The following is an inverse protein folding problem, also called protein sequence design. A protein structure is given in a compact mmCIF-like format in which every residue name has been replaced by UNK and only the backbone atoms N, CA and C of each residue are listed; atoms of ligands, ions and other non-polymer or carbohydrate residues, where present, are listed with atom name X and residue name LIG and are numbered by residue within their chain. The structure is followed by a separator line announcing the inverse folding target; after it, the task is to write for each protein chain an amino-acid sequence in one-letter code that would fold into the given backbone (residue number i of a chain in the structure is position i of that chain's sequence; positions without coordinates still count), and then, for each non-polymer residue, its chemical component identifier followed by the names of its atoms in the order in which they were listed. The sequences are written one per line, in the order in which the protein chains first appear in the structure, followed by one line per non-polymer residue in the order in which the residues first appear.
data_IF_244753393751
#
_entry.id   IF_244753393751
#
_cell.length_a   1.000
_cell.length_b   1.000
_cell.length_c   1.000
_cell.angle_alpha   90.00
_cell.angle_beta   90.00
_cell.angle_gamma   90.00
#
_symmetry.space_group_name_H-M   'P 1'
#
loop_
_entity.id
_entity.type
_entity.pdbx_description
1 polymer ?
#
# COMPACT_ATOMS: atom_id res chain seq x y z
N UNK A 1 -3.52 9.42 -24.83
CA UNK A 1 -3.06 10.28 -23.96
C UNK A 1 -1.65 9.53 -23.04
N UNK A 2 -1.55 8.85 -23.23
CA UNK A 2 -0.24 8.22 -22.26
C UNK A 2 0.89 7.90 -23.09
N UNK A 3 1.21 7.73 -24.75
CA UNK A 3 2.28 7.94 -24.99
C UNK A 3 3.22 9.07 -24.62
N UNK A 4 3.03 10.32 -24.28
CA UNK A 4 3.92 11.47 -23.83
C UNK A 4 4.78 10.98 -22.34
N UNK A 5 4.51 9.94 -21.55
CA UNK A 5 4.93 10.00 -20.28
C UNK A 5 5.59 8.67 -20.48
N UNK A 6 5.18 7.97 -21.55
CA UNK A 6 6.26 6.56 -21.89
C UNK A 6 7.72 6.20 -21.55
N UNK A 7 8.24 6.51 -20.47
CA UNK A 7 9.74 6.19 -20.42
C UNK A 7 10.01 7.27 -20.07
N UNK A 8 9.10 8.13 -18.97
CA UNK A 8 9.67 8.96 -18.23
C UNK A 8 9.93 8.45 -16.68
N UNK A 9 10.98 9.01 -15.88
CA UNK A 9 11.52 8.38 -14.95
C UNK A 9 10.69 7.82 -13.29
N UNK A 10 9.13 8.43 -14.09
CA UNK A 10 8.44 8.54 -12.81
C UNK A 10 8.00 9.50 -11.99
N UNK A 11 7.20 10.03 -11.13
CA UNK A 11 7.10 10.75 -10.38
C UNK A 11 7.87 10.35 -8.45
N UNK A 12 8.43 8.72 -8.83
CA UNK A 12 8.81 8.03 -7.44
C UNK A 12 7.69 7.56 -6.79
N UNK A 13 6.51 7.76 -7.23
CA UNK A 13 5.40 7.46 -6.60
C UNK A 13 4.65 6.21 -7.47
N UNK A 14 4.38 4.73 -6.69
CA UNK A 14 4.29 3.67 -6.91
C UNK A 14 2.55 3.39 -6.13
N UNK A 15 1.59 2.95 -6.77
CA UNK A 15 0.40 2.88 -6.55
C UNK A 15 -0.01 1.57 -7.03
N UNK A 16 -0.45 0.78 -5.88
CA UNK A 16 -0.51 -0.72 -6.22
C UNK A 16 -2.53 -0.59 -5.85
N UNK A 17 -3.53 -1.04 -6.60
CA UNK A 17 -5.20 -1.23 -6.15
C UNK A 17 -5.14 -2.91 -6.66
N UNK A 18 -5.73 -3.45 -5.70
CA UNK A 18 -6.20 -4.35 -5.83
C UNK A 18 -6.94 -4.95 -4.62
N UNK A 19 -7.24 -6.68 -4.57
CA UNK A 19 -8.33 -7.18 -3.14
C UNK A 19 -7.17 -7.69 -2.40
N UNK A 20 -7.10 -7.54 -1.49
CA UNK A 20 -6.23 -8.14 0.16
C UNK A 20 -6.38 -8.61 1.07
N UNK A 21 -6.11 -9.37 2.12
CA UNK A 21 -6.71 -10.09 2.89
C UNK A 21 -5.13 -9.70 4.30
N UNK A 22 -5.71 -10.43 5.56
CA UNK A 22 -4.03 -10.45 6.60
C UNK A 22 -3.18 -11.03 5.99
N UNK A 23 -2.30 -9.91 5.82
CA UNK A 23 -0.69 -10.71 5.49
C UNK A 23 -0.65 -11.25 3.59
N UNK A 24 -1.63 -10.95 3.05
CA UNK A 24 -1.68 -11.53 1.06
C UNK A 24 -2.42 -10.11 0.52
N UNK A 25 -1.92 -9.99 -0.12
CA UNK A 25 -2.82 -9.75 -1.88
C UNK A 25 -3.18 -10.45 -2.70
N UNK A 26 -4.28 -10.13 -3.78
CA UNK A 26 -4.75 -10.75 -4.55
C UNK A 26 -3.98 -9.66 -5.84
N UNK A 27 -3.17 -10.03 -7.05
CA UNK A 27 -3.42 -10.07 -8.47
C UNK A 27 -4.45 -9.79 -9.16
N UNK A 28 -5.34 -10.44 -9.25
CA UNK A 28 -6.19 -10.96 -10.04
C UNK A 28 -6.26 -12.74 -10.52
N UNK A 29 -5.14 -13.23 -10.60
CA UNK A 29 -4.84 -14.78 -10.54
C UNK A 29 -4.41 -15.64 -9.79
N UNK A 30 -3.83 -14.68 -8.51
CA UNK A 30 -2.52 -15.91 -7.54
C UNK A 30 -2.61 -14.67 -6.12
N UNK A 31 -2.79 -15.81 -5.10
CA UNK A 31 -2.23 -14.49 -3.45
C UNK A 31 -1.03 -14.73 -3.63
N UNK A 32 -0.35 -13.30 -3.19
CA UNK A 32 0.75 -13.10 -2.55
C UNK A 32 0.89 -13.04 -1.03
N UNK A 33 1.95 -14.23 -0.91
CA UNK A 33 2.11 -13.47 0.59
C UNK A 33 3.08 -13.01 1.32
N UNK A 34 4.33 -12.65 0.44
CA UNK A 34 5.63 -11.98 0.69
C UNK A 34 5.85 -11.06 -0.48
N UNK A 35 7.39 -10.38 -0.45
CA UNK A 35 7.84 -9.44 -0.92
C UNK A 35 8.18 -9.92 -2.17
N UNK A 36 8.87 -10.99 -2.52
CA UNK A 36 9.30 -11.63 -3.81
C UNK A 36 8.30 -11.69 -5.05
N UNK A 37 7.08 -11.99 -4.85
CA UNK A 37 5.81 -12.17 -5.30
C UNK A 37 5.35 -11.36 -5.84
N UNK A 38 5.42 -10.24 -4.95
CA UNK A 38 5.10 -8.29 -5.17
C UNK A 38 5.79 -8.24 -6.25
N UNK A 39 6.96 -8.12 -5.88
CA UNK A 39 8.14 -7.59 -6.55
C UNK A 39 8.09 -8.25 -8.21
N UNK A 40 7.93 -9.65 -8.27
CA UNK A 40 7.81 -10.18 -9.53
C UNK A 40 6.34 -9.01 -10.52
N UNK A 41 5.28 -9.23 -10.08
CA UNK A 41 4.42 -8.68 -10.68
C UNK A 41 4.74 -7.24 -10.62
N UNK A 42 5.10 -6.83 -9.89
CA UNK A 42 4.85 -5.08 -10.11
C UNK A 42 6.23 -4.98 -11.04
N UNK A 43 7.14 -5.59 -11.07
CA UNK A 43 8.15 -5.71 -12.40
C UNK A 43 7.49 -5.83 -13.56
N UNK A 44 6.36 -6.92 -13.91
CA UNK A 44 6.11 -7.51 -15.26
C UNK A 44 5.17 -6.52 -15.54
N UNK A 45 4.24 -5.26 -14.54
CA UNK A 45 3.10 -4.64 -14.76
C UNK A 45 3.94 -3.15 -14.78
N UNK A 46 5.12 -3.14 -14.24
CA UNK A 46 5.71 -1.38 -14.40
C UNK A 46 7.09 -1.69 -14.01
N UNK A 47 7.59 -1.32 -15.55
CA UNK A 47 9.05 -1.02 -15.88
C UNK A 47 10.32 -0.66 -14.89
N UNK A 48 9.36 0.43 -14.12
CA UNK A 48 10.54 1.13 -13.49
C UNK A 48 10.55 0.72 -12.00
N UNK A 49 9.84 -0.09 -11.80
CA UNK A 49 9.66 -0.89 -10.50
C UNK A 49 11.30 -1.65 -10.40
N UNK A 50 11.71 -1.91 -11.03
CA UNK A 50 13.01 -2.47 -10.81
C UNK A 50 14.11 -1.72 -10.54
N UNK A 51 14.07 -0.45 -11.05
CA UNK A 51 15.19 0.79 -10.11
C UNK A 51 13.81 1.20 -9.02
N UNK A 52 13.29 0.82 -7.89
CA UNK A 52 12.67 1.49 -6.25
C UNK A 52 13.29 1.55 -5.79
N UNK A 53 14.40 1.04 -5.56
CA UNK A 53 15.88 1.41 -4.88
C UNK A 53 16.61 2.18 -5.07
N UNK A 54 16.76 2.62 -6.19
CA UNK A 54 17.74 3.31 -6.85
C UNK A 54 16.98 5.11 -6.93
N UNK A 55 15.80 4.94 -6.86
CA UNK A 55 14.92 6.17 -6.88
C UNK A 55 14.91 6.84 -5.25
N UNK A 56 15.51 7.88 -4.84
CA UNK A 56 15.62 8.94 -4.10
C UNK A 56 13.98 9.29 -3.76
N UNK A 57 13.61 8.55 -2.16
CA UNK A 57 12.69 9.15 -1.68
C UNK A 57 11.00 8.60 -2.40
N UNK A 58 11.76 7.00 -3.04
CA UNK A 58 10.16 6.72 -3.52
C UNK A 58 9.31 5.74 -2.36
N UNK A 59 8.27 6.20 -3.03
CA UNK A 59 7.20 6.23 -2.12
C UNK A 59 6.02 4.66 -3.03
N UNK A 60 5.48 3.83 -2.42
CA UNK A 60 4.88 2.74 -3.05
C UNK A 60 3.40 3.16 -1.88
N UNK A 61 1.97 2.90 -2.35
CA UNK A 61 1.11 3.51 -1.69
C UNK A 61 -0.08 1.95 -2.02
N UNK A 62 -0.13 1.35 -1.07
CA UNK A 62 -0.87 0.18 -1.18
C UNK A 62 -2.97 0.65 -0.79
N UNK A 63 -3.12 0.69 -1.95
CA UNK A 63 -4.74 0.41 -1.74
C UNK A 63 -5.18 -0.49 -1.91
N UNK A 64 -5.03 -1.27 -0.58
CA UNK A 64 -5.29 -2.88 -0.53
C UNK A 64 -5.92 -2.95 0.54
N UNK A 65 -7.17 -3.39 0.65
CA UNK A 65 -7.27 -3.82 2.46
C UNK A 65 -6.20 -4.80 3.49
N UNK A 66 -6.04 -4.66 4.67
CA UNK A 66 -5.56 -5.09 5.49
C UNK A 66 -3.74 -5.70 5.18
N UNK A 67 -3.15 -4.71 4.16
CA UNK A 67 -2.12 -4.58 3.92
C UNK A 67 -1.07 -3.66 5.17
N UNK A 68 -1.71 -3.04 5.87
CA UNK A 68 -1.16 -2.43 6.86
C UNK A 68 -1.18 -3.06 8.64
N UNK A 69 -2.25 -4.45 8.09
CA UNK A 69 -2.82 -5.03 9.44
C UNK A 69 -1.63 -6.06 9.84
N UNK A 70 -0.89 -5.95 11.17
CA UNK A 70 -0.26 -6.71 11.66
C UNK A 70 -1.07 -7.99 12.33
N UNK A 71 -0.77 -9.31 12.32
CA UNK A 71 -1.66 -10.09 13.52
C UNK A 71 -0.77 -11.17 14.22
N UNK A 72 -1.44 -11.45 15.73
CA UNK A 72 -0.71 -11.53 16.53
C UNK A 72 -1.35 -13.22 17.04
N UNK A 73 -0.86 -14.47 16.55
CA UNK A 73 -1.20 -15.87 16.79
C UNK A 73 0.08 -16.30 17.58
N UNK A 74 -0.29 -17.25 18.84
CA UNK A 74 0.40 -17.72 19.90
C UNK A 74 1.28 -16.84 20.09
N UNK A 75 1.30 -15.68 20.62
CA UNK A 75 1.94 -14.63 20.91
C UNK A 75 3.52 -14.47 19.92
N UNK A 76 2.88 -14.82 18.78
CA UNK A 76 3.97 -14.44 17.58
C UNK A 76 3.52 -13.32 16.79
N UNK A 77 4.02 -12.07 16.68
CA UNK A 77 3.42 -11.12 15.49
C UNK A 77 4.11 -11.38 14.36
N UNK A 78 3.21 -11.45 13.43
CA UNK A 78 3.21 -12.04 12.09
C UNK A 78 2.89 -10.71 11.17
N UNK A 79 4.07 -10.03 10.76
CA UNK A 79 4.16 -8.58 9.75
C UNK A 79 2.95 -8.27 9.28
N UNK A 80 2.54 -7.49 8.99
CA UNK A 80 1.51 -6.72 7.85
C UNK A 80 2.68 -7.42 6.31
N UNK A 81 1.50 -6.81 5.42
CA UNK A 81 2.36 -6.97 3.92
C UNK A 81 3.40 -5.86 3.60
N UNK A 82 2.18 -4.35 3.87
CA UNK A 82 3.32 -3.69 3.98
C UNK A 82 4.54 -3.45 4.19
N UNK A 83 4.77 -3.67 5.80
CA UNK A 83 6.16 -4.37 6.45
C UNK A 83 7.03 -5.34 5.83
N UNK A 84 6.28 -6.21 5.19
CA UNK A 84 6.74 -7.30 4.36
C UNK A 84 7.73 -6.62 3.38
N UNK A 85 7.17 -5.32 2.25
CA UNK A 85 7.56 -5.35 1.23
C UNK A 85 8.69 -3.97 1.54
N UNK A 86 8.23 -3.12 2.50
CA UNK A 86 9.00 -2.01 3.01
C UNK A 86 10.46 -2.69 3.49
N UNK A 87 10.83 -3.72 4.30
CA UNK A 87 11.63 -5.15 4.37
C UNK A 87 12.63 -5.13 3.15
N UNK A 88 12.06 -5.49 1.85
CA UNK A 88 12.80 -5.97 0.75
C UNK A 88 13.53 -4.39 0.37
N UNK A 89 12.88 -3.65 0.08
CA UNK A 89 12.91 -1.75 -0.03
C UNK A 89 13.32 -1.42 0.82
N UNK A 90 14.55 -1.80 1.43
CA UNK A 90 15.00 -0.19 2.98
C UNK A 90 14.73 1.44 2.55
N UNK A 91 14.86 1.75 1.25
CA UNK A 91 14.66 3.26 0.95
C UNK A 91 13.24 3.29 0.29
N UNK A 92 12.64 2.45 0.47
CA UNK A 92 11.16 2.76 -0.07
C UNK A 92 10.15 3.32 0.93
N UNK A 93 9.38 4.11 0.93
CA UNK A 93 8.29 4.33 1.80
C UNK A 93 7.35 3.72 1.49
N UNK A 94 6.77 2.87 2.35
CA UNK A 94 5.58 2.43 1.78
C UNK A 94 4.39 2.52 2.60
N UNK A 95 3.13 3.19 2.28
CA UNK A 95 2.03 3.63 2.52
C UNK A 95 1.29 2.13 2.60
N UNK A 96 0.37 2.01 3.60
CA UNK A 96 -0.64 0.60 3.86
C UNK A 96 -1.62 1.09 4.25
N UNK A 97 -2.67 0.53 4.68
CA UNK A 97 -3.89 0.97 5.37
C UNK A 97 -4.47 -0.46 6.20
N UNK A 98 -5.25 0.05 7.71
CA UNK A 98 -5.25 -1.27 8.39
C UNK A 98 -6.72 -1.54 7.81
N UNK A 99 -7.30 -2.57 8.24
CA UNK A 99 -9.02 -2.44 8.04
C UNK A 99 -9.39 -2.54 6.31
N UNK A 100 -10.12 -2.12 5.96
CA UNK A 100 -11.52 -2.38 4.98
C UNK A 100 -11.45 -0.74 4.19
N UNK A 101 -10.24 -0.73 2.59
CA UNK A 101 -10.66 0.03 1.91
C UNK A 101 -11.61 0.37 1.42
N UNK A 102 -12.07 1.76 1.22
CA UNK A 102 -13.56 1.87 0.09
C UNK A 102 -13.14 2.83 -0.63
N UNK A 103 -13.65 2.24 -2.03
CA UNK A 103 -13.51 3.36 -3.02
C UNK A 103 -14.20 3.91 -3.39
N UNK A 104 -14.43 5.11 -3.99
CA UNK A 104 -15.21 5.55 -4.94
C UNK A 104 -15.14 5.96 -6.40
N UNK A 105 -15.77 5.94 -7.37
CA UNK A 105 -15.51 5.75 -8.96
C UNK A 105 -15.27 7.59 -8.96
N UNK A 106 -15.92 8.71 -8.25
CA UNK A 106 -15.24 10.04 -8.43
C UNK A 106 -13.81 10.61 -7.90
N UNK A 107 -13.28 9.51 -7.44
CA UNK A 107 -11.86 9.94 -6.89
C UNK A 107 -10.63 8.90 -7.11
N UNK A 108 -9.42 9.42 -7.46
CA UNK A 108 -8.60 8.68 -8.26
C UNK A 108 -7.92 7.60 -7.21
N UNK A 109 -8.24 7.51 -5.87
CA UNK A 109 -7.59 6.64 -4.80
C UNK A 109 -8.52 6.09 -4.14
N UNK A 110 -8.79 6.03 -2.54
CA UNK A 110 -9.48 5.64 -1.84
C UNK A 110 -10.40 6.57 -0.82
N UNK A 111 -11.82 6.46 -1.03
CA UNK A 111 -12.65 7.02 0.16
C UNK A 111 -12.32 7.37 1.27
N UNK A 112 -12.50 5.94 2.06
CA UNK A 112 -12.18 6.06 3.51
C UNK A 112 -11.38 4.39 3.84
N UNK A 113 -11.40 4.50 5.37
CA UNK A 113 -11.10 2.94 5.51
C UNK A 113 -11.91 2.53 6.57
N UNK A 114 -12.53 1.44 6.73
CA UNK A 114 -13.88 1.32 7.58
C UNK A 114 -13.32 -0.10 9.03
N UNK A 115 -13.63 -0.15 9.84
CA UNK A 115 -13.79 -1.53 10.71
C UNK A 115 -14.08 -3.00 10.14
N UNK A 116 -15.05 -2.67 8.62
CA UNK A 116 -15.59 -3.35 8.79
C UNK A 116 -16.09 -3.08 7.41
N UNK A 117 -16.28 -4.22 6.43
CA UNK A 117 -16.67 -4.01 5.23
C UNK A 117 -17.41 -3.55 5.28
N UNK A 118 -18.09 -2.66 4.20
CA UNK A 118 -19.31 -1.59 4.23
C UNK A 118 -19.62 -1.11 5.33
N UNK A 119 -19.31 -0.62 6.35
CA UNK A 119 -19.91 0.31 7.57
C UNK A 119 -19.57 1.17 7.27
N UNK A 120 -18.96 2.23 6.40
CA UNK A 120 -19.14 3.61 6.18
C UNK A 120 -18.24 4.10 7.88
N UNK A 121 -17.82 3.67 8.48
CA UNK A 121 -17.35 4.10 10.26
C UNK A 121 -16.34 5.48 10.01
N UNK A 122 -15.38 4.94 9.14
CA UNK A 122 -14.32 5.68 9.03
C UNK A 122 -13.20 5.55 9.62
N UNK A 123 -13.31 4.64 10.35
CA UNK A 123 -12.22 4.23 11.62
C UNK A 123 -11.17 3.72 11.64
N UNK A 124 -10.46 3.35 10.05
CA UNK A 124 -9.52 2.72 10.24
C UNK A 124 -8.32 3.76 9.71
N UNK A 125 -7.27 3.22 9.54
CA UNK A 125 -5.84 4.39 9.65
C UNK A 125 -4.64 3.80 8.53
N UNK A 126 -4.36 5.16 8.10
CA UNK A 126 -2.94 5.18 7.52
C UNK A 126 -2.07 5.01 7.99
N UNK A 127 -0.77 3.89 7.86
CA UNK A 127 0.57 3.87 8.16
C UNK A 127 1.55 3.96 7.38
N UNK A 128 2.77 4.04 7.69
CA UNK A 128 3.71 4.50 7.01
C UNK A 128 4.99 3.41 7.47
N UNK A 129 5.30 2.73 6.48
CA UNK A 129 7.05 1.95 6.50
C UNK A 129 7.44 2.15 6.21
N UNK A 130 9.29 1.95 6.75
CA UNK A 130 9.98 2.15 6.32
C UNK A 130 11.22 1.01 6.85
N UNK A 131 12.05 0.77 5.53
CA UNK A 131 13.25 -0.68 6.11
C UNK A 131 12.33 -1.93 6.52
N UNK A 132 11.05 -1.87 7.06
CA UNK A 132 9.96 -2.78 7.48
C UNK A 132 9.75 -2.65 8.61
N UNK A 133 9.65 -1.45 9.61
CA UNK A 133 9.49 -0.79 10.86
C UNK A 133 8.64 0.55 10.29
N UNK A 134 7.69 0.61 11.32
CA UNK A 134 6.48 1.15 11.63
C UNK A 134 6.99 2.55 11.48
N UNK A 135 6.74 3.63 10.54
CA UNK A 135 7.26 4.92 10.77
C UNK A 135 6.32 5.89 11.61
N UNK A 136 5.01 6.00 11.40
CA UNK A 136 3.88 6.26 11.58
C UNK A 136 2.60 5.32 11.64
N UNK A 137 1.27 5.81 12.41
CA UNK A 137 0.08 5.28 12.09
C UNK A 137 -0.22 6.02 12.40
N UNK A 138 -1.74 6.60 12.09
CA UNK A 138 -2.58 7.81 12.45
C UNK A 138 -3.89 7.38 11.61
N UNK A 139 -5.25 8.01 12.37
CA UNK A 139 -6.73 7.59 11.66
C UNK A 139 -6.52 8.52 10.68
N UNK A 140 -6.80 7.35 8.96
CA UNK A 140 -7.40 8.21 7.96
C UNK A 140 -7.92 9.49 7.73
N UNK A 141 -9.06 9.47 8.91
CA UNK A 141 -9.67 10.80 8.56
C UNK A 141 -9.31 12.07 9.51
N UNK A 142 -7.97 11.75 10.06
CA UNK A 142 -7.57 12.87 10.63
C UNK A 142 -6.78 13.41 9.53
N UNK A 143 -5.56 12.06 9.05
CA UNK A 143 -4.47 12.54 7.77
C UNK A 143 -5.43 13.48 6.56
N UNK A 144 -6.81 12.95 6.54
CA UNK A 144 -7.20 13.35 5.30
C UNK A 144 -7.83 15.04 5.61
N UNK A 145 -7.95 15.43 6.69
CA UNK A 145 -8.25 17.05 7.23
C UNK A 145 -6.92 17.57 7.00
N UNK A 146 -5.85 17.06 7.16
CA UNK A 146 -4.77 17.63 6.85
C UNK A 146 -3.96 17.78 4.99
N UNK A 147 -4.31 16.30 4.90
CA UNK A 147 -4.15 16.21 3.29
C UNK A 147 -4.92 15.85 2.79
N UNK A 148 -5.80 16.81 1.80
CA UNK A 148 -7.05 16.77 1.59
C UNK A 148 -6.61 16.05 0.43
N UNK A 149 -6.33 16.58 -0.56
CA UNK A 149 -6.06 15.86 -2.07
C UNK A 149 -4.95 14.88 -1.91
N UNK A 150 -4.63 13.63 -0.85
CA UNK A 150 -4.44 12.41 -1.09
C UNK A 150 -4.81 11.25 -1.39
N UNK A 151 -6.28 11.91 -1.76
CA UNK A 151 -7.25 10.82 -1.74
C UNK A 151 -7.31 10.65 -3.47
#
# INVERSE_FOLDING_TARGET
MYDIFKGTAGDGVFRAFGHGGIGSIWDGEREIHNAKGFNDIMGQRNNNWKNVDKIKDAILILYVCHTGTDVIIDQKTYKSFGSKVSKAHPNLTVIAFDEYVTYDNSIKGMKNINKGQNKGDGLGSIIFYRNGEVLKRQAYSEFLKKYPNFQ
#
